data_IF_701542348686
#
_entry.id   IF_701542348686
#
_cell.length_a   1.000
_cell.length_b   1.000
_cell.length_c   1.000
_cell.angle_alpha   90.00
_cell.angle_beta   90.00
_cell.angle_gamma   90.00
#
_symmetry.space_group_name_H-M   'P 1'
#
loop_
_entity.id
_entity.type
_entity.pdbx_description
1 polymer ?
#
# COMPACT_ATOMS: atom_id res chain seq x y z
N UNK A 1 84.95 10.10 -4.87
CA UNK A 1 83.68 10.65 -4.53
C UNK A 1 82.40 10.40 -4.77
N UNK A 2 81.65 10.17 -4.14
CA UNK A 2 80.21 9.48 -4.11
C UNK A 2 79.68 10.16 -3.30
N UNK A 3 78.50 11.00 -4.90
CA UNK A 3 77.57 11.81 -4.47
C UNK A 3 76.28 11.22 -4.08
N UNK A 4 75.86 11.26 -3.25
CA UNK A 4 74.36 10.48 -2.78
C UNK A 4 73.16 11.67 -2.98
N UNK A 5 72.33 11.60 -3.75
CA UNK A 5 71.21 12.92 -3.51
C UNK A 5 69.66 11.55 -2.90
N UNK A 6 69.05 12.58 -2.02
CA UNK A 6 67.92 11.61 -1.52
C UNK A 6 66.73 12.37 -1.82
N UNK A 7 65.95 11.86 -2.83
CA UNK A 7 64.18 12.51 -3.33
C UNK A 7 63.40 12.42 -1.83
N UNK A 8 62.73 13.73 -1.23
CA UNK A 8 61.70 13.70 -0.37
C UNK A 8 60.60 13.34 -1.05
N UNK A 9 59.80 12.70 -0.39
CA UNK A 9 58.09 12.61 -1.00
C UNK A 9 57.48 14.39 -0.44
N UNK A 10 57.01 14.90 -0.95
CA UNK A 10 55.99 15.93 -0.24
C UNK A 10 54.59 15.77 -0.52
N UNK A 11 53.92 15.97 0.15
CA UNK A 11 52.38 16.24 -0.04
C UNK A 11 52.02 17.47 -1.08
N UNK A 12 51.69 17.26 -2.09
CA UNK A 12 51.74 17.84 -3.34
C UNK A 12 50.92 17.69 -4.63
N UNK A 13 50.21 16.44 -4.52
CA UNK A 13 49.34 16.03 -5.28
C UNK A 13 48.10 15.36 -3.92
N UNK A 14 46.50 15.71 -4.81
CA UNK A 14 45.07 15.92 -4.12
C UNK A 14 45.08 14.10 -4.99
N UNK A 15 44.13 13.35 -3.58
CA UNK A 15 43.94 12.11 -4.31
C UNK A 15 42.88 12.42 -5.65
N UNK A 16 42.83 11.12 -6.18
CA UNK A 16 42.00 11.16 -6.95
C UNK A 16 41.05 9.82 -7.31
N UNK A 17 39.62 9.76 -7.48
CA UNK A 17 38.84 8.76 -8.23
C UNK A 17 38.66 8.38 -9.71
N UNK A 18 38.60 7.20 -9.77
CA UNK A 18 38.75 6.68 -11.27
C UNK A 18 37.25 6.88 -11.79
N UNK A 19 36.01 6.95 -10.99
CA UNK A 19 34.50 7.33 -11.58
C UNK A 19 34.36 8.45 -10.34
N UNK A 20 34.09 9.84 -11.08
CA UNK A 20 33.14 10.79 -9.98
C UNK A 20 31.58 10.69 -10.01
N UNK A 21 31.47 9.99 -10.78
CA UNK A 21 30.24 9.85 -10.56
C UNK A 21 29.21 8.30 -10.94
N UNK A 22 28.97 8.17 -10.33
CA UNK A 22 28.54 6.50 -10.12
C UNK A 22 27.17 6.57 -10.12
N UNK A 23 26.07 5.75 -10.28
CA UNK A 23 24.75 5.25 -10.60
C UNK A 23 24.86 3.92 -9.98
N UNK A 24 23.61 3.56 -9.07
CA UNK A 24 23.46 2.21 -8.79
C UNK A 24 21.96 2.03 -8.67
N UNK A 25 21.21 1.01 -8.78
CA UNK A 25 20.10 0.61 -8.69
C UNK A 25 20.39 -0.56 -7.32
N UNK A 26 19.10 -0.26 -6.43
CA UNK A 26 18.71 -1.01 -5.53
C UNK A 26 17.70 -1.59 -5.09
N UNK A 27 17.25 -2.97 -5.02
CA UNK A 27 16.13 -3.60 -4.55
C UNK A 27 15.61 -3.04 -3.47
N UNK A 28 14.76 -2.73 -2.86
CA UNK A 28 14.34 -2.24 -1.62
C UNK A 28 14.52 -3.46 -0.33
N UNK A 29 14.49 -4.44 -1.07
CA UNK A 29 14.44 -5.99 0.03
C UNK A 29 16.10 -6.21 0.21
N UNK A 30 17.02 -5.51 -0.46
CA UNK A 30 18.26 -5.35 -0.17
C UNK A 30 18.37 -5.93 1.31
N UNK A 31 19.13 -6.85 1.65
CA UNK A 31 19.59 -7.18 3.16
C UNK A 31 20.39 -5.94 3.77
N UNK A 32 20.24 -5.62 4.64
CA UNK A 32 20.94 -4.90 5.82
C UNK A 32 22.64 -5.38 5.79
N UNK A 33 23.66 -5.01 5.66
CA UNK A 33 25.18 -4.79 5.54
C UNK A 33 24.89 -5.52 4.74
N UNK A 34 24.36 -5.56 3.20
CA UNK A 34 25.02 -5.89 1.89
C UNK A 34 25.71 -4.70 1.44
N UNK A 35 26.64 -5.16 0.79
CA UNK A 35 27.66 -4.62 -0.09
C UNK A 35 27.15 -3.60 -1.29
N UNK A 36 26.83 -2.38 -1.65
CA UNK A 36 26.16 -1.63 -2.43
C UNK A 36 27.04 -0.90 -3.31
N UNK A 37 28.40 -0.80 -2.99
CA UNK A 37 29.68 -0.38 -3.92
C UNK A 37 30.24 -1.10 -3.54
N UNK A 38 31.32 -1.46 -4.25
CA UNK A 38 32.54 -2.19 -3.81
C UNK A 38 34.00 -1.55 -3.38
N UNK A 39 34.47 -1.97 -2.50
CA UNK A 39 35.71 -0.90 -2.56
C UNK A 39 36.27 -0.43 -3.60
N UNK A 40 36.92 -1.25 -4.47
CA UNK A 40 37.52 -1.40 -5.97
C UNK A 40 37.22 -0.10 -6.77
N UNK A 41 35.63 -0.20 -6.73
CA UNK A 41 35.23 1.54 -7.87
C UNK A 41 34.83 2.71 -6.83
N UNK A 42 35.54 2.57 -5.39
CA UNK A 42 35.43 3.94 -4.72
C UNK A 42 36.61 4.33 -4.14
N UNK A 43 37.79 3.37 -4.67
CA UNK A 43 39.16 3.82 -4.01
C UNK A 43 39.70 4.43 -4.82
N UNK A 44 40.47 5.94 -3.97
CA UNK A 44 40.95 7.06 -4.92
C UNK A 44 42.24 6.35 -4.83
N UNK A 45 43.38 6.85 -5.57
CA UNK A 45 44.50 6.90 -5.62
C UNK A 45 45.57 8.98 -5.10
N UNK A 46 46.33 8.34 -4.72
CA UNK A 46 47.00 9.45 -4.40
C UNK A 46 48.96 9.44 -5.15
N UNK A 47 49.09 9.92 -5.57
CA UNK A 47 50.40 9.80 -6.23
C UNK A 47 51.69 9.87 -5.12
N UNK A 48 51.30 10.99 -4.28
CA UNK A 48 52.66 10.65 -3.20
C UNK A 48 52.03 9.52 -1.97
N UNK A 49 51.52 8.61 -2.44
CA UNK A 49 51.46 7.36 -1.94
C UNK A 49 50.49 7.64 -0.36
N UNK A 50 50.06 8.77 -0.26
CA UNK A 50 49.36 9.14 1.22
C UNK A 50 48.32 7.92 1.70
N UNK A 51 48.05 7.96 2.92
CA UNK A 51 46.43 7.49 3.05
C UNK A 51 45.78 7.67 3.34
N UNK A 52 44.75 7.25 2.16
CA UNK A 52 43.66 8.34 2.11
C UNK A 52 42.60 7.54 3.12
N UNK A 53 41.95 8.42 3.46
CA UNK A 53 40.99 8.77 4.63
C UNK A 53 39.53 9.13 3.87
N UNK A 54 38.10 8.46 4.40
CA UNK A 54 37.10 8.63 3.02
C UNK A 54 35.78 9.01 4.37
N UNK A 55 34.99 10.09 3.73
CA UNK A 55 34.03 10.36 4.71
C UNK A 55 32.85 10.34 3.54
N UNK A 56 31.87 9.66 4.02
CA UNK A 56 30.67 9.64 3.10
C UNK A 56 29.58 10.55 3.96
N UNK A 57 28.64 11.23 3.09
CA UNK A 57 27.20 12.18 3.62
C UNK A 57 26.07 12.30 2.52
N UNK A 58 25.27 12.37 3.11
CA UNK A 58 23.94 12.22 1.82
C UNK A 58 23.62 13.71 1.78
N UNK A 59 22.88 14.25 0.78
CA UNK A 59 22.32 15.47 0.37
C UNK A 59 20.84 15.41 0.24
N UNK A 60 20.33 14.39 0.26
CA UNK A 60 18.69 14.34 0.22
C UNK A 60 17.95 13.99 1.58
N UNK A 61 17.38 15.32 2.24
CA UNK A 61 16.77 15.15 3.79
C UNK A 61 16.27 14.09 3.76
N UNK A 62 16.09 13.11 4.79
CA UNK A 62 15.92 11.90 5.08
C UNK A 62 16.13 10.67 4.66
N UNK A 63 17.30 11.00 4.00
CA UNK A 63 18.10 9.24 3.45
C UNK A 63 19.21 9.49 4.13
N UNK A 64 19.57 9.91 5.60
CA UNK A 64 20.49 9.95 6.24
C UNK A 64 20.51 8.63 7.11
N UNK A 65 21.62 7.88 7.15
CA UNK A 65 22.07 6.56 8.13
C UNK A 65 21.14 5.65 7.37
N UNK A 66 20.84 5.55 5.92
CA UNK A 66 20.56 4.53 5.32
C UNK A 66 21.95 3.62 4.62
N UNK A 67 23.12 4.38 4.34
CA UNK A 67 24.45 4.30 4.05
C UNK A 67 25.21 4.61 4.48
N UNK A 68 26.43 3.49 4.79
CA UNK A 68 27.73 3.97 5.65
C UNK A 68 29.15 2.98 4.88
N UNK A 69 30.13 3.55 4.99
CA UNK A 69 31.45 2.69 4.68
C UNK A 69 31.92 2.63 5.58
N UNK A 70 32.46 1.28 5.20
CA UNK A 70 33.05 0.25 6.02
C UNK A 70 34.24 0.50 6.75
N UNK A 71 34.93 1.41 6.71
CA UNK A 71 35.54 2.21 7.84
C UNK A 71 36.43 3.76 6.79
N UNK A 72 37.01 3.98 7.77
CA UNK A 72 37.70 5.34 7.30
C UNK A 72 38.91 5.38 6.23
N UNK A 73 39.66 4.37 6.27
CA UNK A 73 40.15 4.01 5.05
C UNK A 73 39.36 2.81 3.88
N UNK A 74 38.33 2.27 4.21
CA UNK A 74 37.90 1.28 3.37
C UNK A 74 36.39 1.82 2.88
N UNK A 75 36.29 2.24 1.38
CA UNK A 75 35.39 3.28 1.01
C UNK A 75 34.10 1.99 0.39
N UNK A 76 34.14 0.81 0.83
CA UNK A 76 33.07 0.43 0.19
C UNK A 76 32.19 0.68 1.22
N UNK A 77 30.85 0.95 0.19
CA UNK A 77 29.24 1.50 0.85
C UNK A 77 28.83 0.18 1.37
N UNK A 78 28.11 0.28 2.17
CA UNK A 78 27.01 -0.90 2.69
C UNK A 78 25.94 -0.51 3.29
N UNK A 79 24.94 -1.31 3.33
CA UNK A 79 23.30 -0.72 3.62
C UNK A 79 23.41 -0.83 4.82
N UNK A 80 23.03 0.07 5.79
CA UNK A 80 22.68 0.30 7.28
C UNK A 80 21.40 0.33 7.40
N UNK A 81 20.36 0.39 7.30
CA UNK A 81 19.05 0.45 7.19
C UNK A 81 18.09 -0.55 6.24
N UNK A 82 17.05 -1.33 6.62
CA UNK A 82 16.57 -1.62 5.81
C UNK A 82 15.81 -0.28 4.79
N UNK A 83 15.86 -0.61 3.42
CA UNK A 83 15.15 0.30 2.15
C UNK A 83 13.57 0.13 2.49
N UNK A 84 12.81 1.75 2.41
CA UNK A 84 11.76 1.61 1.89
C UNK A 84 11.37 2.20 0.53
N UNK A 85 10.87 2.31 -0.37
CA UNK A 85 10.64 2.51 -2.07
C UNK A 85 9.73 3.50 -1.62
N UNK A 86 8.46 3.65 -0.48
CA UNK A 86 7.55 4.36 -0.76
C UNK A 86 7.97 5.55 0.18
N UNK A 87 8.95 5.28 1.20
CA UNK A 87 9.35 6.75 1.81
C UNK A 87 9.81 7.58 0.88
N UNK A 88 11.40 6.99 0.19
CA UNK A 88 12.58 7.78 -1.22
C UNK A 88 12.52 6.64 -1.97
N UNK A 89 12.63 7.32 -3.16
CA UNK A 89 13.19 6.84 -4.41
C UNK A 89 15.03 6.59 -4.92
N UNK A 90 15.49 7.80 -4.41
CA UNK A 90 16.49 8.07 -4.66
C UNK A 90 16.87 8.95 -3.74
N UNK A 91 18.55 8.69 -3.90
CA UNK A 91 18.90 9.55 -2.78
C UNK A 91 20.87 9.55 -3.14
N UNK A 92 21.20 10.47 -2.94
CA UNK A 92 22.61 11.36 -3.83
C UNK A 92 23.66 11.30 -2.57
N UNK A 93 24.63 10.07 -2.53
CA UNK A 93 25.90 9.99 -1.84
C UNK A 93 26.75 10.83 -2.44
N UNK A 94 27.89 11.89 -1.15
CA UNK A 94 29.34 12.49 -1.50
C UNK A 94 29.72 11.93 -0.79
N UNK A 95 30.83 11.19 -1.63
CA UNK A 95 32.07 10.74 -0.85
C UNK A 95 33.25 11.20 -0.92
N UNK A 96 33.81 11.96 0.09
CA UNK A 96 34.83 12.64 0.21
C UNK A 96 36.46 11.88 0.39
N UNK A 97 37.24 11.66 -0.28
CA UNK A 97 38.47 11.28 0.22
C UNK A 97 39.56 12.72 0.77
N UNK A 98 40.45 12.19 1.25
CA UNK A 98 41.56 13.25 2.08
C UNK A 98 42.73 12.79 1.89
N UNK A 99 43.67 12.96 1.88
CA UNK A 99 45.21 12.56 2.23
C UNK A 99 45.93 12.73 3.65
N UNK A 100 45.00 13.09 4.53
CA UNK A 100 45.55 13.34 5.66
C UNK A 100 43.80 13.22 6.54
N UNK A 101 44.30 12.73 7.88
CA UNK A 101 43.33 12.10 9.21
C UNK A 101 42.73 13.80 9.50
N UNK A 102 41.48 13.57 9.85
CA UNK A 102 40.18 14.62 10.30
C UNK A 102 41.34 15.45 11.61
N UNK A 103 41.10 16.45 10.97
CA UNK A 103 41.51 17.88 12.67
C UNK A 103 43.46 18.00 12.12
N UNK A 104 43.47 17.32 11.40
CA UNK A 104 45.28 17.80 10.65
C UNK A 104 45.37 19.21 10.70
N UNK A 105 47.00 19.56 11.36
CA UNK A 105 47.01 20.24 11.13
C UNK A 105 47.95 20.82 9.81
N UNK A 106 48.46 20.27 9.36
CA UNK A 106 48.94 20.10 7.93
C UNK A 106 48.20 20.12 6.82
N UNK A 107 49.06 20.78 5.64
CA UNK A 107 47.93 21.09 4.18
C UNK A 107 47.28 20.02 3.88
N UNK A 108 45.82 19.73 3.71
CA UNK A 108 45.05 18.46 3.29
C UNK A 108 44.22 18.72 2.02
N UNK A 109 44.64 17.98 1.36
CA UNK A 109 44.06 18.00 -0.56
C UNK A 109 42.92 17.02 -0.33
N UNK A 110 41.60 17.01 -0.68
CA UNK A 110 40.63 16.53 -0.92
C UNK A 110 40.16 16.10 -2.10
N UNK A 111 39.70 15.54 -2.62
CA UNK A 111 38.65 14.75 -3.70
C UNK A 111 37.35 14.45 -3.28
N UNK A 112 36.13 14.71 -4.44
CA UNK A 112 34.70 14.19 -4.03
C UNK A 112 34.33 13.62 -5.35
N UNK A 113 33.73 12.38 -5.05
CA UNK A 113 32.80 11.54 -5.97
C UNK A 113 31.04 11.42 -5.84
N UNK A 114 30.51 11.44 -6.42
CA UNK A 114 28.78 11.55 -6.49
C UNK A 114 28.93 10.17 -6.56
N UNK A 115 27.57 9.95 -5.77
CA UNK A 115 27.23 8.20 -6.37
C UNK A 115 25.36 8.35 -5.88
N UNK A 116 24.83 8.34 -7.20
CA UNK A 116 23.21 8.33 -7.39
C UNK A 116 23.12 6.91 -6.60
N UNK A 117 21.84 6.72 -5.51
CA UNK A 117 20.93 5.56 -5.28
C UNK A 117 19.43 5.58 -5.61
N UNK A 118 19.05 4.90 -7.02
CA UNK A 118 18.04 4.62 -7.38
C UNK A 118 17.43 3.53 -6.14
N UNK A 119 16.46 3.51 -5.98
CA UNK A 119 15.74 2.39 -4.98
C UNK A 119 14.42 1.86 -6.13
N UNK A 120 14.73 0.57 -6.11
CA UNK A 120 14.03 -0.73 -7.16
C UNK A 120 12.78 -0.69 -6.34
N UNK A 121 11.50 -0.95 -7.01
CA UNK A 121 11.15 -1.68 -5.73
C UNK A 121 10.54 -3.13 -6.11
N UNK A 122 10.42 -3.54 -4.64
CA UNK A 122 10.55 -5.04 -4.50
C UNK A 122 9.22 -5.58 -4.26
N UNK A 123 9.02 -6.98 -4.05
CA UNK A 123 7.62 -7.76 -4.66
C UNK A 123 8.02 -7.82 -3.38
N UNK A 124 7.23 -7.19 -1.80
CA UNK A 124 7.31 -7.00 -0.85
C UNK A 124 6.33 -7.33 0.25
N UNK A 125 5.30 -6.36 -0.09
CA UNK A 125 3.72 -6.42 -0.03
C UNK A 125 2.85 -7.35 -0.79
N UNK A 126 1.85 -7.97 0.05
CA UNK A 126 0.95 -8.90 -0.42
C UNK A 126 -0.13 -7.94 -1.08
N UNK A 127 -1.19 -8.92 -1.58
CA UNK A 127 -2.58 -7.97 -2.50
C UNK A 127 -3.12 -7.10 -1.17
N UNK A 128 -4.07 -6.55 -1.23
CA UNK A 128 -5.24 -5.77 -0.54
C UNK A 128 -6.22 -5.17 -1.32
N UNK A 129 -7.51 -5.62 0.04
CA UNK A 129 -8.88 -5.00 -0.73
C UNK A 129 -9.27 -4.06 -0.56
N UNK A 130 -9.84 -3.49 -1.53
CA UNK A 130 -10.65 -1.83 -1.37
C UNK A 130 -12.08 -2.20 -1.20
N UNK A 131 -12.28 -0.93 -0.69
CA UNK A 131 -11.74 -0.26 0.55
C UNK A 131 -11.27 -1.09 1.80
N UNK A 132 -9.84 -0.21 2.62
CA UNK A 132 -9.51 -0.87 3.35
C UNK A 132 -8.78 0.90 4.27
N UNK A 133 -9.12 0.04 5.46
CA UNK A 133 -8.29 0.86 6.29
C UNK A 133 -6.49 1.20 7.08
N UNK A 134 -5.98 2.11 6.64
CA UNK A 134 -4.73 1.88 7.50
C UNK A 134 -4.83 1.75 9.10
N UNK A 135 -4.15 1.60 9.83
CA UNK A 135 -3.90 1.42 10.80
C UNK A 135 -2.89 1.87 11.33
N UNK A 136 -1.24 2.06 10.53
CA UNK A 136 -0.32 2.87 10.85
C UNK A 136 0.10 3.76 10.09
N UNK A 137 0.97 4.40 10.61
CA UNK A 137 0.86 5.92 9.99
C UNK A 137 2.02 6.04 8.30
N UNK A 138 2.98 4.93 8.64
CA UNK A 138 3.71 4.54 7.19
C UNK A 138 3.08 4.03 6.02
N UNK A 139 1.32 3.87 6.36
CA UNK A 139 0.24 3.45 5.58
C UNK A 139 1.02 1.55 4.96
N UNK A 140 1.92 0.83 5.86
CA UNK A 140 2.07 -0.65 5.29
C UNK A 140 1.15 -1.47 5.53
N UNK A 141 0.06 -1.57 6.42
CA UNK A 141 -0.43 -2.43 6.62
C UNK A 141 -2.33 -1.62 6.31
N UNK A 142 -3.01 -2.47 5.89
CA UNK A 142 -4.27 -2.12 5.33
C UNK A 142 -5.57 -3.18 5.81
N UNK A 143 -6.30 -2.81 6.15
CA UNK A 143 -7.32 -4.09 6.59
C UNK A 143 -8.77 -3.28 5.73
N UNK A 144 -8.37 -4.75 4.87
CA UNK A 144 -9.89 -4.55 4.46
C UNK A 144 -11.54 -4.65 4.95
N UNK A 145 -12.37 -3.52 4.52
CA UNK A 145 -13.77 -3.73 5.15
C UNK A 145 -14.32 -4.75 4.45
N UNK A 146 -15.51 -5.43 5.49
CA UNK A 146 -16.02 -6.82 4.60
C UNK A 146 -16.98 -6.25 3.31
N UNK A 147 -17.33 -7.22 2.33
CA UNK A 147 -18.57 -6.43 1.29
C UNK A 147 -19.86 -7.30 1.60
N UNK A 148 -20.96 -6.65 1.21
CA UNK A 148 -22.12 -6.95 1.84
C UNK A 148 -22.96 -7.24 0.67
N UNK A 149 -23.70 -8.15 0.06
CA UNK A 149 -25.08 -8.24 -1.45
C UNK A 149 -26.03 -9.04 -0.88
N UNK A 150 -27.05 -9.02 -1.53
CA UNK A 150 -28.16 -9.40 -0.83
C UNK A 150 -28.70 -10.50 -2.32
N UNK A 151 -29.19 -11.56 -2.42
CA UNK A 151 -29.84 -12.47 -3.31
C UNK A 151 -31.22 -13.20 -2.52
N UNK A 152 -32.18 -13.01 -3.81
CA UNK A 152 -33.70 -13.81 -3.72
C UNK A 152 -33.31 -14.86 -3.33
N UNK A 153 -34.21 -15.69 -2.32
CA UNK A 153 -34.47 -16.90 -2.57
C UNK A 153 -34.80 -17.52 -3.80
N UNK A 154 -34.55 -18.43 -4.25
CA UNK A 154 -35.19 -19.47 -5.11
C UNK A 154 -34.54 -18.51 -6.59
N UNK A 155 -34.08 -17.12 -6.65
CA UNK A 155 -33.63 -16.90 -7.81
C UNK A 155 -32.11 -17.10 -8.49
N UNK A 156 -32.12 -17.21 -9.68
CA UNK A 156 -30.49 -17.53 -9.91
C UNK A 156 -30.28 -16.58 -11.05
N UNK A 157 -29.23 -15.73 -10.89
CA UNK A 157 -28.89 -14.86 -12.01
C UNK A 157 -26.90 -15.22 -12.15
N UNK A 158 -26.34 -15.01 -13.42
CA UNK A 158 -25.63 -15.28 -13.42
C UNK A 158 -24.95 -13.71 -13.88
N UNK A 159 -25.36 -12.79 -13.85
CA UNK A 159 -24.81 -11.74 -13.98
C UNK A 159 -24.05 -10.99 -12.52
N UNK A 160 -22.94 -10.41 -12.33
CA UNK A 160 -22.38 -10.15 -11.50
C UNK A 160 -23.23 -9.49 -10.06
N UNK A 161 -22.71 -10.28 -9.11
CA UNK A 161 -23.73 -9.39 -7.62
C UNK A 161 -23.44 -8.39 -7.43
N UNK A 162 -24.78 -7.29 -6.93
CA UNK A 162 -24.22 -6.23 -6.13
C UNK A 162 -24.01 -5.60 -5.12
N UNK A 163 -22.69 -5.51 -5.11
CA UNK A 163 -21.93 -5.52 -3.46
C UNK A 163 -21.84 -4.01 -3.22
N UNK A 164 -21.83 -3.93 -1.89
CA UNK A 164 -21.71 -3.01 -0.66
C UNK A 164 -20.01 -2.91 -0.21
N UNK A 165 -19.68 -1.86 0.12
CA UNK A 165 -19.60 -0.87 -0.75
C UNK A 165 -19.32 -0.73 -2.30
N UNK A 166 -19.21 -1.82 -3.04
CA UNK A 166 -18.78 -1.68 -4.14
C UNK A 166 -18.41 -3.05 -4.83
N UNK A 167 -17.79 -3.63 -6.34
CA UNK A 167 -17.31 -4.90 -6.50
C UNK A 167 -16.70 -4.92 -6.03
N UNK A 168 -15.99 -6.69 -5.51
CA UNK A 168 -14.81 -7.24 -5.10
C UNK A 168 -13.85 -6.66 -5.83
N UNK A 169 -12.83 -6.10 -5.11
CA UNK A 169 -11.21 -5.30 -5.78
C UNK A 169 -10.35 -5.61 -4.88
N UNK A 170 -9.05 -6.08 -5.60
CA UNK A 170 -8.04 -6.06 -4.97
C UNK A 170 -6.94 -5.57 -5.63
N UNK A 171 -5.80 -4.71 -5.16
CA UNK A 171 -4.69 -4.28 -5.63
C UNK A 171 -3.57 -5.30 -4.93
N UNK A 172 -2.40 -5.03 -5.77
CA UNK A 172 -1.16 -5.07 -5.50
C UNK A 172 -0.62 -3.79 -4.91
N UNK A 173 0.02 -3.68 -4.35
CA UNK A 173 0.68 -2.52 -3.23
C UNK A 173 2.02 -2.04 -4.37
N UNK A 174 2.64 -3.52 -4.51
CA UNK A 174 4.28 -3.38 -5.60
C UNK A 174 3.71 -2.78 -6.81
N UNK A 175 3.12 -1.73 -7.08
CA UNK A 175 3.05 -1.07 -8.67
C UNK A 175 3.68 -1.27 -9.82
N UNK A 176 4.88 -0.90 -9.36
CA UNK A 176 6.11 -1.42 -10.19
C UNK A 176 6.07 -2.36 -10.86
N UNK A 177 5.77 -3.62 -10.27
CA UNK A 177 6.42 -4.97 -10.57
C UNK A 177 5.07 -5.29 -11.70
N UNK A 178 3.35 -5.49 -11.04
CA UNK A 178 2.33 -4.97 -11.71
C UNK A 178 2.07 -6.98 -11.84
N UNK A 179 2.31 -7.38 -10.97
CA UNK A 179 2.53 -8.76 -10.57
C UNK A 179 0.53 -9.23 -10.80
N UNK A 180 0.25 -10.59 -11.33
CA UNK A 180 -1.20 -10.60 -11.75
C UNK A 180 -1.92 -11.25 -10.48
N UNK A 181 -3.28 -10.36 -9.74
CA UNK A 181 -4.06 -10.73 -8.62
C UNK A 181 -5.06 -11.65 -9.15
N UNK A 182 -5.02 -12.50 -8.50
CA UNK A 182 -6.01 -13.78 -8.73
C UNK A 182 -7.15 -14.15 -7.69
N UNK A 183 -8.32 -14.27 -7.81
CA UNK A 183 -9.68 -14.43 -7.30
C UNK A 183 -10.03 -15.81 -6.98
N UNK A 184 -10.25 -16.11 -5.36
CA UNK A 184 -10.92 -17.69 -5.34
C UNK A 184 -12.16 -17.58 -3.91
N UNK A 185 -12.77 -18.14 -4.10
CA UNK A 185 -13.70 -18.21 -2.64
C UNK A 185 -12.93 -19.82 -2.01
N UNK A 186 -12.71 -19.70 -0.76
CA UNK A 186 -11.78 -20.48 0.37
C UNK A 186 -12.61 -20.98 1.56
N UNK A 187 -13.45 -20.64 1.37
CA UNK A 187 -14.56 -20.53 2.75
C UNK A 187 -15.97 -19.93 2.92
N UNK A 188 -17.04 -20.92 3.73
CA UNK A 188 -18.19 -19.85 3.38
C UNK A 188 -18.79 -20.18 2.60
N UNK A 189 -19.02 -20.73 0.94
CA UNK A 189 -19.43 -21.29 -0.14
C UNK A 189 -20.36 -22.56 0.19
N UNK A 190 -21.04 -22.61 1.45
CA UNK A 190 -21.83 -23.94 1.49
C UNK A 190 -22.56 -24.69 0.13
N UNK A 191 -22.36 -25.44 -0.62
CA UNK A 191 -22.92 -26.26 -2.09
C UNK A 191 -22.42 -25.87 -2.65
N UNK A 192 -21.61 -24.71 -2.84
CA UNK A 192 -21.00 -23.95 -4.09
C UNK A 192 -22.35 -23.22 -4.93
N UNK A 193 -23.06 -22.48 -3.74
CA UNK A 193 -23.71 -21.23 -4.48
C UNK A 193 -23.23 -20.54 -4.91
N UNK A 194 -22.42 -20.24 -5.00
CA UNK A 194 -21.44 -18.89 -5.04
C UNK A 194 -19.77 -19.40 -6.08
N UNK A 195 -20.05 -18.43 -7.43
CA UNK A 195 -18.74 -18.56 -8.06
C UNK A 195 -18.36 -17.28 -8.31
N UNK A 196 -16.66 -17.03 -7.99
CA UNK A 196 -15.60 -15.64 -8.18
C UNK A 196 -14.77 -16.24 -9.54
N UNK A 197 -15.27 -14.63 -10.38
CA UNK A 197 -14.01 -14.85 -11.55
C UNK A 197 -12.88 -14.40 -11.31
N UNK A 198 -11.98 -15.44 -11.74
CA UNK A 198 -10.47 -15.36 -11.00
C UNK A 198 -10.11 -13.87 -11.18
N UNK A 199 -9.93 -13.16 -12.50
CA UNK A 199 -9.31 -12.13 -12.93
C UNK A 199 -10.21 -10.74 -12.68
N UNK A 200 -11.61 -10.91 -12.55
CA UNK A 200 -12.12 -9.47 -12.37
C UNK A 200 -12.72 -9.35 -10.99
N UNK A 201 -12.79 -10.82 -9.76
CA UNK A 201 -13.31 -10.50 -8.88
C UNK A 201 -14.88 -10.45 -9.07
N UNK A 202 -15.39 -10.95 -9.89
CA UNK A 202 -16.85 -10.78 -10.03
C UNK A 202 -17.50 -12.08 -9.31
N UNK A 203 -18.76 -11.60 -8.15
CA UNK A 203 -19.45 -12.70 -7.86
C UNK A 203 -20.36 -12.94 -8.46
N UNK A 204 -20.95 -14.39 -8.54
CA UNK A 204 -21.88 -14.62 -9.69
C UNK A 204 -22.50 -16.20 -8.82
N UNK A 205 -23.69 -16.06 -9.21
CA UNK A 205 -24.27 -17.42 -8.44
C UNK A 205 -24.59 -18.90 -9.49
N UNK A 206 -23.94 -19.48 -8.87
CA UNK A 206 -23.81 -21.07 -9.54
C UNK A 206 -25.17 -22.05 -9.73
N UNK A 207 -25.97 -21.66 -8.53
CA UNK A 207 -27.18 -22.45 -8.01
C UNK A 207 -27.98 -21.02 -7.49
N UNK A 208 -29.48 -21.16 -7.34
CA UNK A 208 -30.20 -20.76 -6.27
C UNK A 208 -29.56 -20.35 -5.05
N UNK A 209 -29.75 -19.71 -4.25
CA UNK A 209 -30.07 -20.11 -2.52
C UNK A 209 -31.30 -20.78 -2.01
N UNK A 210 -31.54 -21.80 -1.38
CA UNK A 210 -33.21 -22.24 -1.33
C UNK A 210 -33.11 -22.27 -0.06
N UNK A 211 -32.85 -21.44 1.18
CA UNK A 211 -33.06 -21.32 2.44
C UNK A 211 -32.89 -20.00 2.99
N UNK A 212 -33.21 -19.06 3.71
CA UNK A 212 -32.92 -18.06 4.08
C UNK A 212 -31.93 -17.76 5.60
N UNK A 213 -31.52 -16.81 5.61
CA UNK A 213 -29.88 -17.08 6.14
C UNK A 213 -28.70 -15.86 5.34
N UNK A 214 -27.73 -16.21 5.92
CA UNK A 214 -26.95 -15.48 5.06
C UNK A 214 -25.42 -16.44 4.84
N UNK A 215 -24.87 -16.49 3.75
CA UNK A 215 -23.46 -16.70 3.23
C UNK A 215 -22.23 -16.05 3.68
N UNK A 216 -21.61 -16.59 4.58
CA UNK A 216 -20.18 -15.44 5.39
C UNK A 216 -18.74 -15.89 4.29
N UNK A 217 -18.70 -15.87 2.76
CA UNK A 217 -17.80 -15.74 2.09
C UNK A 217 -16.34 -15.47 2.64
N UNK A 218 -15.31 -16.48 2.58
CA UNK A 218 -14.21 -16.06 2.60
C UNK A 218 -13.28 -16.25 1.32
N UNK A 219 -13.25 -14.86 0.66
CA UNK A 219 -12.98 -14.54 -0.40
C UNK A 219 -10.94 -14.09 -0.60
N UNK A 220 -10.34 -14.63 -1.60
CA UNK A 220 -9.05 -14.62 -1.14
C UNK A 220 -8.26 -14.68 -2.64
N UNK A 221 -7.44 -13.22 -2.61
CA UNK A 221 -6.82 -12.47 -3.49
C UNK A 221 -5.40 -12.76 -3.44
N UNK A 222 -4.77 -13.48 -4.50
CA UNK A 222 -3.33 -14.36 -4.40
C UNK A 222 -2.62 -13.80 -5.54
N UNK A 223 -1.30 -13.13 -5.55
CA UNK A 223 -0.58 -13.13 -6.51
C UNK A 223 -0.32 -14.40 -7.17
N UNK A 224 -0.18 -14.35 -8.68
CA UNK A 224 0.19 -15.80 -9.40
C UNK A 224 1.32 -16.31 -8.69
N UNK A 225 2.42 -15.80 -9.34
CA UNK A 225 3.77 -15.91 -8.80
C UNK A 225 4.32 -16.75 -7.51
N UNK A 226 3.06 -16.65 -6.53
CA UNK A 226 3.48 -16.39 -4.81
C UNK A 226 2.26 -16.56 -4.29
N UNK A 227 1.97 -17.84 -4.12
CA UNK A 227 0.97 -18.40 -3.25
C UNK A 227 0.68 -17.78 -1.80
N UNK A 228 2.02 -17.71 -1.42
CA UNK A 228 1.83 -16.84 0.21
C UNK A 228 1.60 -15.55 -0.12
N UNK A 229 1.60 -15.13 -1.13
CA UNK A 229 0.96 -13.12 -0.68
C UNK A 229 -0.27 -13.36 -1.27
N UNK A 230 -1.13 -12.90 -0.16
CA UNK A 230 -2.47 -13.30 -0.30
C UNK A 230 -2.94 -12.08 1.07
N UNK A 231 -4.32 -11.93 0.37
CA UNK A 231 -5.67 -11.30 1.23
C UNK A 231 -6.59 -11.97 1.58
N UNK A 232 -7.26 -12.17 2.46
CA UNK A 232 -8.45 -12.62 2.80
C UNK A 232 -9.68 -11.74 3.06
N UNK A 233 -11.07 -11.14 2.84
CA UNK A 233 -11.69 -10.51 3.15
C UNK A 233 -13.50 -11.48 3.00
N UNK A 234 -14.13 -10.98 4.01
CA UNK A 234 -15.26 -11.49 4.43
C UNK A 234 -16.38 -10.43 3.51
N UNK A 235 -17.28 -11.83 2.91
CA UNK A 235 -18.50 -11.15 2.03
C UNK A 235 -19.73 -11.89 2.65
N UNK A 236 -20.75 -11.04 3.38
CA UNK A 236 -21.90 -11.56 3.36
C UNK A 236 -22.91 -11.36 2.45
N UNK A 237 -23.33 -12.49 1.94
CA UNK A 237 -24.50 -12.40 1.18
C UNK A 237 -25.77 -13.06 1.81
N UNK A 238 -26.57 -11.59 2.26
CA UNK A 238 -27.77 -12.06 2.86
C UNK A 238 -29.00 -12.63 1.62
N UNK A 239 -29.90 -14.03 2.16
CA UNK A 239 -30.63 -14.20 1.19
C UNK A 239 -31.95 -14.20 1.72
N UNK A 240 -32.58 -13.32 0.87
CA UNK A 240 -33.50 -12.59 1.76
C UNK A 240 -35.24 -13.39 0.60
N UNK A 241 -36.65 -13.31 1.23
CA UNK A 241 -37.35 -13.73 0.41
C UNK A 241 -37.83 -12.21 -0.73
N UNK A 242 -37.89 -12.87 -1.81
CA UNK A 242 -38.47 -12.19 -3.35
C UNK A 242 -39.63 -11.79 -2.68
N UNK A 243 -39.56 -9.91 -2.68
CA UNK A 243 -40.61 -9.13 -2.82
C UNK A 243 -41.21 -9.12 -3.91
N UNK A 244 -42.52 -9.60 -4.48
CA UNK A 244 -43.20 -9.62 -5.48
C UNK A 244 -44.30 -8.27 -5.60
N UNK A 245 -43.93 -7.70 -4.41
CA UNK A 245 -45.33 -6.44 -4.37
C UNK A 245 -44.75 -5.13 -4.02
N UNK A 246 -44.46 -3.97 -4.80
CA UNK A 246 -43.82 -2.76 -3.86
C UNK A 246 -44.83 -2.13 -3.18
N UNK A 247 -44.53 -1.59 -1.96
CA UNK A 247 -45.51 -0.94 -0.78
C UNK A 247 -46.28 0.39 -1.21
N UNK A 248 -47.67 0.00 -1.12
CA UNK A 248 -48.83 1.53 -1.77
C UNK A 248 -49.19 2.36 -0.69
N UNK A 249 -49.46 2.87 -0.55
CA UNK A 249 -50.37 3.50 0.37
C UNK A 249 -51.83 3.69 0.13
N UNK A 250 -52.44 3.15 1.38
CA UNK A 250 -54.19 2.98 1.21
C UNK A 250 -55.10 3.88 0.38
N UNK A 251 -54.59 5.42 0.73
CA UNK A 251 -55.02 6.18 -0.47
C UNK A 251 -54.23 7.39 -0.91
N UNK A 252 -54.70 7.77 -2.35
CA UNK A 252 -53.92 9.00 -2.79
C UNK A 252 -53.45 10.18 -1.74
N UNK A 253 -54.80 10.53 -1.00
CA UNK A 253 -54.91 12.15 -0.44
C UNK A 253 -55.33 12.16 0.92
N UNK A 254 -54.73 12.28 1.83
CA UNK A 254 -54.35 12.51 3.26
C UNK A 254 -54.93 14.05 3.71
N UNK A 255 -55.97 14.45 4.36
CA UNK A 255 -56.23 15.48 4.64
C UNK A 255 -56.11 15.32 6.07
N UNK A 256 -55.20 16.92 6.69
CA UNK A 256 -54.77 17.23 7.94
C UNK A 256 -55.17 18.71 8.33
N UNK A 257 -55.21 18.88 9.46
CA UNK A 257 -55.30 19.92 9.87
C UNK A 257 -54.24 20.78 10.89
N UNK A 258 -54.02 21.82 11.04
CA UNK A 258 -52.59 22.30 12.27
C UNK A 258 -52.91 23.54 12.78
N UNK A 259 -52.91 24.02 13.87
CA UNK A 259 -53.74 25.04 14.64
C UNK A 259 -52.34 26.43 14.10
N UNK A 260 -52.60 27.37 13.67
CA UNK A 260 -51.68 28.78 13.44
C UNK A 260 -50.94 28.82 14.57
N UNK A 261 -49.61 29.26 14.41
CA UNK A 261 -48.48 29.57 16.15
C UNK A 261 -47.89 28.50 16.30
N UNK A 262 -48.04 27.54 15.80
CA UNK A 262 -47.33 26.04 16.62
C UNK A 262 -45.99 26.25 15.94
N UNK A 263 -45.18 25.36 16.76
CA UNK A 263 -43.61 25.21 16.65
C UNK A 263 -43.27 24.56 15.29
N UNK A 264 -42.42 24.34 14.49
CA UNK A 264 -41.71 23.33 13.71
C UNK A 264 -42.03 21.93 15.04
N UNK A 265 -42.28 20.85 14.53
CA UNK A 265 -42.14 19.73 14.48
C UNK A 265 -43.51 19.30 15.40
N UNK A 266 -44.46 19.96 15.53
CA UNK A 266 -46.17 20.09 15.70
C UNK A 266 -46.71 18.92 14.80
N UNK A 267 -47.55 18.04 15.91
CA UNK A 267 -48.44 16.92 14.79
C UNK A 267 -48.97 17.55 14.42
N UNK A 268 -49.74 17.00 12.88
CA UNK A 268 -50.39 17.28 12.33
C UNK A 268 -51.75 16.32 12.39
N UNK A 269 -52.73 16.83 12.41
CA UNK A 269 -54.22 16.22 13.36
C UNK A 269 -55.16 15.54 11.59
N UNK A 270 -56.12 14.81 12.18
CA UNK A 270 -57.20 14.02 11.39
C UNK A 270 -57.93 15.34 10.48
N UNK A 271 -58.34 15.56 9.28
CA UNK A 271 -59.28 16.45 8.93
C UNK A 271 -60.67 15.92 9.77
N UNK A 272 -61.56 17.00 10.28
CA UNK A 272 -62.58 16.40 11.24
C UNK A 272 -62.23 15.67 12.80
N UNK A 273 -61.24 15.60 12.56
CA UNK A 273 -61.05 14.90 14.00
C UNK A 273 -59.66 15.69 14.48
N UNK A 274 -59.76 16.88 15.46
CA UNK A 274 -59.02 17.20 16.11
C UNK A 274 -57.84 16.71 17.07
N UNK A 275 -58.52 15.85 17.42
CA UNK A 275 -58.20 14.98 18.81
C UNK A 275 -57.13 13.78 18.20
N UNK A 276 -56.95 13.39 17.05
CA UNK A 276 -55.88 12.37 16.60
C UNK A 276 -55.35 12.70 15.31
N UNK A 277 -53.81 12.57 15.63
CA UNK A 277 -53.05 12.67 14.38
C UNK A 277 -53.20 11.99 13.14
N UNK A 278 -52.96 12.94 12.39
CA UNK A 278 -53.09 12.00 11.27
C UNK A 278 -51.95 11.13 10.55
N UNK A 279 -52.55 10.01 10.52
CA UNK A 279 -51.68 8.45 10.44
C UNK A 279 -51.64 8.06 8.95
N UNK A 280 -50.35 8.00 8.19
CA UNK A 280 -50.53 7.58 7.03
C UNK A 280 -49.80 6.18 6.82
N UNK A 281 -50.60 5.07 6.76
CA UNK A 281 -49.97 4.15 6.42
C UNK A 281 -49.72 3.42 5.13
N UNK A 282 -48.80 3.01 5.08
CA UNK A 282 -48.62 2.26 4.01
C UNK A 282 -48.47 0.39 3.63
N UNK A 283 -49.14 0.02 2.90
CA UNK A 283 -49.58 -1.58 2.75
C UNK A 283 -48.92 -2.34 2.01
N UNK A 284 -47.89 -3.53 2.08
CA UNK A 284 -47.10 -4.14 1.79
C UNK A 284 -48.15 -5.41 1.16
N UNK A 285 -48.22 -6.28 0.25
CA UNK A 285 -49.17 -7.43 -0.16
C UNK A 285 -47.97 -8.41 0.59
N UNK A 286 -46.79 -8.53 0.05
CA UNK A 286 -45.65 -9.76 0.71
C UNK A 286 -45.71 -9.75 1.98
N UNK A 287 -45.78 -8.79 3.16
CA UNK A 287 -45.86 -8.43 4.57
C UNK A 287 -47.32 -7.87 5.30
N UNK A 288 -48.40 -9.31 4.90
CA UNK A 288 -49.62 -9.02 5.63
C UNK A 288 -49.60 -8.99 7.03
N UNK A 289 -48.99 -9.14 7.94
CA UNK A 289 -49.02 -9.18 9.38
C UNK A 289 -48.33 -8.33 10.33
N UNK A 290 -47.91 -7.02 9.70
CA UNK A 290 -47.29 -5.67 10.30
C UNK A 290 -48.10 -4.60 10.63
#
# INVERSE_FOLDING_TARGET
>A
LQIVVTILNVNDNSPVFQELNLSRVVPEDTKVNAVIVARESLSASDADLDTIFYELTTTVVGTDGYFAIRGLNNPEIYLQKALDYEKFKLTTLLLYARDRPQGSTEVTHTATATIEIAIEQADTKPPWFLPCTFINTDKSVCISSPYAGRVNMGEMSREPLSLEPGPIYAIDPDYMIKEKVVYSIVGGNTENVFSVDANSGNLTMNKAATAPGSYLLQVMATQVNNIQKYAVVSVEIKVINKSDYPPHFETRIYNGTVAVGLAPGSFVYQAGDPAKPLMITAMDEDFPDV
#
